data_IF_097602212182
#
_entry.id   IF_097602212182
#
_cell.length_a   1.000
_cell.length_b   1.000
_cell.length_c   1.000
_cell.angle_alpha   90.00
_cell.angle_beta   90.00
_cell.angle_gamma   90.00
#
_symmetry.space_group_name_H-M   'P 1'
#
loop_
_entity.id
_entity.type
_entity.pdbx_description
1 polymer ?
#
# COMPACT_ATOMS: atom_id res chain seq x y z
N UNK A 1 19.50 11.19 23.04
CA UNK A 1 19.02 9.64 23.08
C UNK A 1 17.91 9.85 21.37
N UNK A 2 18.52 9.38 20.59
CA UNK A 2 17.60 8.48 19.37
C UNK A 2 16.50 9.28 18.84
N UNK A 3 16.54 9.92 17.95
CA UNK A 3 15.67 9.40 16.69
C UNK A 3 16.31 9.13 15.35
N UNK A 4 16.63 7.62 15.10
CA UNK A 4 17.64 7.55 14.03
C UNK A 4 16.07 6.75 13.25
N UNK A 5 15.20 7.80 12.09
CA UNK A 5 15.80 6.51 11.03
C UNK A 5 14.97 7.54 9.90
N UNK A 6 15.48 7.70 8.67
CA UNK A 6 15.53 7.77 7.20
C UNK A 6 14.58 8.35 6.65
N UNK A 7 15.25 9.97 6.49
CA UNK A 7 14.76 10.44 4.95
C UNK A 7 13.72 9.85 4.13
N UNK A 8 12.53 10.40 4.35
CA UNK A 8 11.33 9.90 3.02
C UNK A 8 11.82 10.94 1.83
N UNK A 9 13.07 10.67 1.58
CA UNK A 9 12.97 11.22 0.27
C UNK A 9 13.68 10.49 -1.30
N UNK A 10 12.71 10.96 -2.05
CA UNK A 10 12.77 10.14 -3.40
C UNK A 10 11.11 9.41 -3.52
N UNK A 11 10.51 9.86 -3.88
CA UNK A 11 9.53 9.56 -4.82
C UNK A 11 8.24 10.42 -5.20
N UNK A 12 8.32 11.94 -5.09
CA UNK A 12 7.52 12.80 -5.92
C UNK A 12 7.35 13.28 -7.07
N UNK A 13 7.39 12.05 -8.07
CA UNK A 13 7.19 11.86 -9.70
C UNK A 13 6.16 11.97 -9.91
N UNK A 14 5.24 11.08 -9.77
CA UNK A 14 4.05 10.45 -10.39
C UNK A 14 2.33 10.78 -9.58
N UNK A 15 2.18 11.26 -8.73
CA UNK A 15 0.73 11.85 -8.44
C UNK A 15 0.85 13.03 -8.26
N UNK A 16 0.71 13.83 -9.82
CA UNK A 16 -0.51 15.07 -10.10
C UNK A 16 -2.13 14.15 -9.60
N UNK A 17 -2.83 15.40 -8.75
CA UNK A 17 -4.19 15.51 -8.47
C UNK A 17 -4.39 15.12 -7.21
N UNK A 18 -5.19 16.15 -6.33
CA UNK A 18 -5.70 16.28 -5.50
C UNK A 18 -4.59 16.62 -3.93
N UNK A 19 -4.95 17.48 -3.66
CA UNK A 19 -4.21 18.23 -2.21
C UNK A 19 -4.93 17.59 -0.90
N UNK A 20 -5.21 16.58 -1.12
CA UNK A 20 -5.65 16.06 0.53
C UNK A 20 -4.52 14.50 0.97
N UNK A 21 -3.78 13.88 -0.25
CA UNK A 21 -3.59 12.95 -0.36
C UNK A 21 -2.18 12.03 0.20
N UNK A 22 -1.52 12.56 1.02
CA UNK A 22 0.30 12.31 1.36
C UNK A 22 -0.95 11.41 2.54
N UNK A 23 -1.65 11.97 3.69
CA UNK A 23 -1.51 10.96 5.02
C UNK A 23 -2.24 9.72 5.07
N UNK A 24 -3.20 9.57 3.87
CA UNK A 24 -3.75 8.52 3.79
C UNK A 24 -3.91 7.33 2.66
N UNK A 25 -2.82 7.62 1.44
CA UNK A 25 -2.36 6.70 0.74
C UNK A 25 -0.73 6.22 1.59
N UNK A 26 0.13 7.11 2.24
CA UNK A 26 1.02 6.66 2.83
C UNK A 26 0.69 5.75 4.42
N UNK A 27 -0.37 5.62 4.79
CA UNK A 27 -0.88 4.98 5.76
C UNK A 27 -0.79 3.76 5.07
N UNK A 28 -2.19 3.38 3.80
CA UNK A 28 -2.10 1.94 2.91
C UNK A 28 -0.66 1.69 3.08
N UNK A 29 0.53 2.90 2.40
CA UNK A 29 1.79 1.65 1.65
C UNK A 29 2.22 1.16 2.84
N UNK A 30 2.25 1.72 3.68
CA UNK A 30 3.09 1.21 5.33
C UNK A 30 2.11 0.20 6.00
N UNK A 31 1.15 0.28 5.85
CA UNK A 31 0.14 -1.08 5.91
C UNK A 31 0.62 -2.02 5.53
N UNK A 32 0.33 -2.14 3.87
CA UNK A 32 0.57 -2.77 2.76
C UNK A 32 2.33 -3.59 3.22
N UNK A 33 3.13 -2.33 3.35
CA UNK A 33 4.54 -3.34 3.33
C UNK A 33 4.73 -4.02 4.78
N UNK A 34 3.89 -3.99 5.28
CA UNK A 34 4.01 -4.04 7.02
C UNK A 34 3.18 -5.63 6.85
N UNK A 35 2.66 -6.11 5.84
CA UNK A 35 2.07 -7.84 5.86
C UNK A 35 3.67 -8.53 5.96
N UNK A 36 3.21 -9.63 6.59
CA UNK A 36 4.26 -10.92 7.08
C UNK A 36 3.44 -11.91 6.09
N UNK A 37 2.36 -12.25 6.13
CA UNK A 37 1.78 -13.36 5.08
C UNK A 37 1.03 -12.23 4.00
N UNK A 38 0.28 -13.84 3.33
CA UNK A 38 -0.23 -12.86 2.21
C UNK A 38 -1.79 -12.47 2.55
N UNK A 39 -1.91 -11.57 2.22
CA UNK A 39 -3.08 -10.83 2.52
C UNK A 39 -4.09 -10.51 1.35
N UNK A 40 -5.76 -10.59 1.60
CA UNK A 40 -6.51 -10.03 0.75
C UNK A 40 -6.78 -8.30 0.46
N UNK A 41 -7.54 -7.43 -0.56
CA UNK A 41 -8.32 -6.80 -0.09
C UNK A 41 -9.29 -6.42 0.96
N UNK A 42 -9.67 -7.62 1.58
CA UNK A 42 -10.58 -7.69 2.64
C UNK A 42 -9.55 -7.28 3.99
N UNK A 43 -8.64 -7.96 3.93
CA UNK A 43 -7.84 -8.15 5.21
C UNK A 43 -7.31 -6.06 5.74
N UNK A 44 -7.36 -5.86 4.23
CA UNK A 44 -6.54 -4.33 4.33
C UNK A 44 -7.84 -3.55 4.57
N UNK A 45 -8.74 -3.66 3.95
CA UNK A 45 -10.11 -2.87 4.18
C UNK A 45 -10.99 -2.59 5.89
N UNK A 46 -10.61 -4.16 6.30
CA UNK A 46 -10.71 -4.03 7.46
C UNK A 46 -9.96 -3.43 8.57
N UNK A 47 -8.63 -3.61 8.35
CA UNK A 47 -7.14 -2.56 9.29
C UNK A 47 -7.49 -1.25 8.80
N UNK A 48 -8.39 -0.74 7.57
CA UNK A 48 -8.39 0.41 7.25
C UNK A 48 -9.71 1.34 7.24
N UNK A 49 -10.73 0.80 8.12
CA UNK A 49 -12.18 1.30 7.73
C UNK A 49 -12.33 2.73 7.55
N UNK A 50 -11.31 3.45 7.76
CA UNK A 50 -11.34 5.32 7.46
C UNK A 50 -10.90 5.78 6.05
N UNK A 51 -10.42 4.11 5.41
CA UNK A 51 -9.96 4.36 3.70
C UNK A 51 -10.61 3.51 2.79
N UNK A 52 -11.19 4.14 1.66
CA UNK A 52 -11.72 3.25 0.61
C UNK A 52 -10.78 2.57 0.02
N UNK A 53 -11.62 1.30 -0.04
CA UNK A 53 -11.04 0.37 -1.04
C UNK A 53 -10.83 0.47 -2.25
N UNK A 54 -11.09 1.86 -3.01
CA UNK A 54 -10.55 1.99 -4.39
C UNK A 54 -9.41 3.20 -4.18
N UNK A 55 -9.09 3.43 -2.94
CA UNK A 55 -7.76 3.84 -3.06
C UNK A 55 -6.79 2.57 -2.55
N UNK A 56 -7.44 1.59 -1.42
CA UNK A 56 -5.87 0.44 -1.58
C UNK A 56 -6.06 0.04 -2.54
N UNK A 57 -6.95 -0.74 -3.66
CA UNK A 57 -7.01 -0.69 -4.97
C UNK A 57 -5.75 0.07 -5.78
N UNK A 58 -5.49 1.11 -5.63
CA UNK A 58 -4.99 2.17 -6.29
C UNK A 58 -3.20 1.83 -5.41
N UNK A 59 -3.11 2.34 -4.58
CA UNK A 59 -1.94 1.73 -3.79
C UNK A 59 -1.32 0.09 -4.16
N UNK A 60 -2.37 -0.57 -3.90
CA UNK A 60 -1.74 -2.03 -4.18
C UNK A 60 -1.46 -2.07 -6.21
N UNK A 61 -2.22 -1.66 -6.76
CA UNK A 61 -1.30 -1.60 -8.13
C UNK A 61 -0.19 -0.32 -8.35
N UNK A 62 -0.05 0.73 -7.66
CA UNK A 62 1.39 1.08 -7.68
C UNK A 62 2.67 0.56 -7.27
N UNK A 63 1.90 -0.15 -6.37
CA UNK A 63 3.60 -0.88 -5.71
C UNK A 63 3.69 -2.52 -6.39
N UNK A 64 2.67 -3.07 -6.91
CA UNK A 64 2.88 -4.01 -8.19
C UNK A 64 3.72 -3.37 -9.36
N UNK A 65 3.60 -2.01 -9.46
CA UNK A 65 3.89 -1.60 -10.77
C UNK A 65 5.60 -1.49 -9.96
N UNK A 66 5.52 -1.06 -8.88
CA UNK A 66 6.92 -0.95 -8.32
C UNK A 66 8.03 -2.28 -7.93
N UNK A 67 7.27 -3.12 -8.71
CA UNK A 67 7.62 -4.56 -8.24
C UNK A 67 7.51 -4.89 -6.70
N UNK A 68 6.98 -4.24 -5.61
CA UNK A 68 6.83 -4.35 -4.29
C UNK A 68 6.35 -5.48 -3.58
N UNK A 69 4.98 -5.59 -4.58
CA UNK A 69 4.27 -6.87 -4.52
C UNK A 69 3.19 -7.70 -5.56
N UNK A 70 2.79 -8.83 -5.39
CA UNK A 70 2.73 -9.15 -6.44
C UNK A 70 1.04 -10.22 -6.18
N UNK A 71 0.27 -10.48 -7.21
CA UNK A 71 -1.25 -11.24 -7.02
C UNK A 71 -0.49 -12.70 -6.48
N UNK A 72 -1.30 -13.67 -5.73
CA UNK A 72 -0.81 -14.83 -5.55
C UNK A 72 -1.98 -15.37 -5.37
N UNK A 73 -2.43 -16.08 -7.06
CA UNK A 73 -3.58 -16.47 -7.31
C UNK A 73 -4.89 -15.33 -7.82
N UNK A 74 -6.03 -16.32 -9.05
CA UNK A 74 -6.74 -15.80 -9.74
C UNK A 74 -8.70 -15.78 -8.70
N UNK A 75 -9.17 -14.14 -9.56
CA UNK A 75 -10.77 -14.40 -8.85
C UNK A 75 -11.05 -13.58 -7.63
N UNK A 76 -11.89 -14.52 -6.70
CA UNK A 76 -12.83 -13.64 -5.73
C UNK A 76 -11.91 -13.66 -4.34
N UNK A 77 -10.70 -15.00 -4.40
CA UNK A 77 -10.32 -14.67 -3.35
C UNK A 77 -8.24 -14.58 -3.50
N UNK A 78 -8.71 -13.40 -4.28
CA UNK A 78 -6.78 -13.39 -4.72
C UNK A 78 -5.92 -12.60 -3.93
N UNK A 79 -5.27 -13.01 -3.43
CA UNK A 79 -4.05 -12.45 -2.46
C UNK A 79 -2.88 -12.08 -2.89
N UNK A 80 -2.72 -10.81 -1.83
CA UNK A 80 -1.43 -10.59 -2.37
C UNK A 80 -0.35 -10.64 -1.71
N UNK A 81 1.31 -10.84 -1.95
CA UNK A 81 2.59 -10.92 -1.00
C UNK A 81 3.09 -9.77 -1.44
N UNK A 82 4.13 -9.42 -0.68
CA UNK A 82 5.10 -8.96 -0.63
C UNK A 82 6.15 -9.38 -1.51
N UNK A 83 6.70 -8.81 -2.62
CA UNK A 83 7.93 -9.70 -3.52
C UNK A 83 8.98 -8.31 -2.91
N UNK A 84 10.05 -9.35 -1.98
CA UNK A 84 10.99 -8.38 -1.69
C UNK A 84 12.30 -8.39 -2.64
#
# INVERSE_FOLDING_TARGET
>A
MSVLRLAYNEFERQVEFTDARPAKSDLVRQTVLAQVEQFTLGDLAAQLPSVSTQLIKKILAELKKQGKVRLVGRGRGARWEIIS
#
